data_IF_209333642593
#
_entry.id   IF_209333642593
#
_cell.length_a   1.000
_cell.length_b   1.000
_cell.length_c   1.000
_cell.angle_alpha   90.00
_cell.angle_beta   90.00
_cell.angle_gamma   90.00
#
_symmetry.space_group_name_H-M   'P 1'
#
loop_
_entity.id
_entity.type
_entity.pdbx_description
1 polymer ?
#
# COMPACT_ATOMS: atom_id res chain seq x y z
N UNK A 1 -6.65 7.87 6.90
CA UNK A 1 -6.93 6.07 7.09
C UNK A 1 -8.27 6.42 6.29
N UNK A 2 -9.54 6.81 7.10
CA UNK A 2 -10.74 6.12 6.83
C UNK A 2 -11.15 6.51 5.79
N UNK A 3 -10.73 7.51 4.81
CA UNK A 3 -11.85 7.41 3.34
C UNK A 3 -11.09 6.68 2.70
N UNK A 4 -9.59 6.09 2.72
CA UNK A 4 -8.92 5.18 1.91
C UNK A 4 -9.81 3.68 2.34
N UNK A 5 -9.84 3.49 3.58
CA UNK A 5 -10.12 2.03 3.80
C UNK A 5 -11.76 1.90 3.20
N UNK A 6 -12.38 3.29 3.05
CA UNK A 6 -13.95 2.97 2.47
C UNK A 6 -13.83 3.08 0.82
N UNK A 7 -12.84 3.76 0.34
CA UNK A 7 -12.44 3.77 -1.34
C UNK A 7 -12.35 2.21 -1.68
N UNK A 8 -11.18 1.68 -0.43
CA UNK A 8 -10.79 0.54 -0.62
C UNK A 8 -11.64 -0.99 -0.41
N UNK A 9 -12.59 -0.66 0.68
CA UNK A 9 -14.08 -1.50 0.93
C UNK A 9 -15.32 -1.32 -0.42
N UNK A 10 -15.27 -0.38 -0.29
CA UNK A 10 -16.91 0.15 -1.04
C UNK A 10 -16.13 0.22 -2.50
N UNK A 11 -15.59 -0.27 -3.23
CA UNK A 11 -15.16 -0.49 -5.03
C UNK A 11 -14.56 -1.91 -4.87
N UNK A 12 -14.18 -2.51 -3.83
CA UNK A 12 -14.08 -4.13 -3.78
C UNK A 12 -12.22 -3.87 -3.95
N UNK A 13 -11.40 -3.14 -4.02
CA UNK A 13 -9.94 -3.41 -4.42
C UNK A 13 -8.84 -4.20 -4.00
N UNK A 14 -9.06 -5.26 -4.82
CA UNK A 14 -8.21 -6.35 -4.10
C UNK A 14 -6.29 -6.10 -4.41
N UNK A 15 -6.41 -4.68 -4.86
CA UNK A 15 -4.93 -4.97 -5.14
C UNK A 15 -4.42 -3.40 -5.28
N UNK A 16 -3.56 -2.51 -4.69
CA UNK A 16 -3.12 -1.33 -4.09
C UNK A 16 -1.38 -1.12 -4.68
N UNK A 17 -1.02 -0.73 -5.20
CA UNK A 17 0.63 -0.24 -5.18
C UNK A 17 0.77 1.07 -5.47
N UNK A 18 1.77 1.26 -4.01
CA UNK A 18 2.32 2.99 -3.70
C UNK A 18 3.72 2.19 -4.10
N UNK A 19 4.30 3.71 -4.71
CA UNK A 19 5.60 4.38 -4.95
C UNK A 19 6.19 5.12 -3.83
N UNK A 20 7.26 4.69 -3.76
CA UNK A 20 7.86 5.50 -2.81
C UNK A 20 9.38 5.58 -2.94
N UNK A 21 9.99 6.82 -2.75
CA UNK A 21 11.50 7.34 -3.28
C UNK A 21 12.33 6.81 -1.97
N UNK A 22 13.70 6.10 -2.49
CA UNK A 22 14.77 5.35 -1.52
C UNK A 22 14.50 6.88 -0.31
N UNK A 23 14.49 7.97 -0.59
CA UNK A 23 14.67 9.58 0.24
C UNK A 23 13.61 9.35 1.25
N UNK A 24 13.32 9.16 2.49
CA UNK A 24 12.71 9.77 3.37
C UNK A 24 11.39 9.98 3.59
N UNK A 25 10.26 10.56 2.69
CA UNK A 25 9.46 11.53 2.14
C UNK A 25 8.38 10.71 2.45
N UNK A 26 7.78 9.11 2.17
CA UNK A 26 6.75 8.70 1.57
C UNK A 26 6.20 7.63 2.98
N UNK A 27 7.31 7.55 4.41
CA UNK A 27 6.49 6.57 4.87
C UNK A 27 5.25 6.45 5.52
N UNK A 28 5.35 8.02 5.61
CA UNK A 28 3.84 8.66 6.40
C UNK A 28 2.26 7.77 5.48
N UNK A 29 2.34 7.84 3.76
CA UNK A 29 1.67 6.71 3.20
C UNK A 29 1.43 5.53 3.40
N UNK A 30 2.90 4.77 3.34
CA UNK A 30 3.16 3.50 3.30
C UNK A 30 2.15 2.95 4.29
N UNK A 31 2.47 3.43 5.86
CA UNK A 31 1.69 3.12 6.94
C UNK A 31 0.22 3.69 6.92
N UNK A 32 -0.31 4.55 6.11
CA UNK A 32 -1.78 4.83 6.20
C UNK A 32 -2.43 3.84 5.15
N UNK A 33 -1.78 3.35 4.20
CA UNK A 33 -2.01 2.15 2.97
C UNK A 33 -1.90 1.16 4.32
N UNK A 34 -1.56 0.25 4.80
CA UNK A 34 -0.94 -0.86 5.80
C UNK A 34 -2.02 -1.03 6.40
N UNK A 35 -2.36 0.62 7.20
CA UNK A 35 -3.88 0.45 8.14
C UNK A 35 -4.98 0.42 7.48
N UNK A 36 -5.51 1.04 6.03
CA UNK A 36 -6.32 1.18 5.31
C UNK A 36 -6.66 -0.39 4.98
N UNK A 37 -5.49 -1.07 4.09
CA UNK A 37 -5.86 -2.12 3.69
C UNK A 37 -6.03 -3.64 4.61
N UNK A 38 -5.57 -3.37 5.37
CA UNK A 38 -5.55 -4.71 6.97
C UNK A 38 -7.16 -4.00 7.96
N UNK A 39 -7.68 -2.79 7.74
CA UNK A 39 -8.89 -2.51 7.88
C UNK A 39 -10.19 -2.68 6.70
N UNK A 40 -9.77 -3.25 5.14
CA UNK A 40 -10.77 -3.59 4.68
C UNK A 40 -11.74 -5.00 4.71
N UNK A 41 -12.53 -5.08 4.57
CA UNK A 41 -13.18 -6.12 5.15
C UNK A 41 -13.30 -7.50 4.05
N UNK A 42 -12.50 -7.28 2.84
CA UNK A 42 -12.06 -8.54 1.68
C UNK A 42 -10.21 -8.24 1.68
N UNK A 43 -9.86 -9.41 0.69
CA UNK A 43 -8.98 -9.61 0.61
C UNK A 43 -8.17 -8.47 -0.11
N UNK A 44 -6.58 -7.78 0.01
CA UNK A 44 -6.51 -6.77 -0.37
C UNK A 44 -4.74 -6.75 -0.31
N UNK A 45 -4.31 -7.04 -1.73
CA UNK A 45 -2.73 -7.00 -1.84
C UNK A 45 -2.15 -5.51 -1.60
N UNK A 46 -1.37 -5.15 -0.97
CA UNK A 46 -0.97 -3.90 -0.70
C UNK A 46 0.73 -4.22 -1.81
N UNK A 47 1.41 -3.53 -2.65
CA UNK A 47 2.57 -3.53 -2.98
C UNK A 47 3.50 -2.27 -3.19
N UNK A 48 4.47 -2.43 -2.55
CA UNK A 48 5.16 -1.40 -2.05
C UNK A 48 6.68 -1.26 -3.04
N UNK A 49 6.49 -0.24 -4.19
CA UNK A 49 7.64 -0.28 -4.84
C UNK A 49 8.37 1.00 -4.37
N UNK A 50 10.29 0.80 -4.12
CA UNK A 50 10.78 1.58 -3.91
C UNK A 50 12.23 2.29 -5.02
N UNK A 51 11.66 3.25 -4.88
CA UNK A 51 12.76 3.60 -6.72
C UNK A 51 14.04 4.64 -5.75
N UNK A 52 15.02 4.31 -6.21
CA UNK A 52 16.66 4.56 -5.86
C UNK A 52 16.55 6.26 -6.67
N UNK A 53 17.42 6.68 -5.90
CA UNK A 53 17.71 8.62 -6.78
C UNK A 53 18.48 8.65 -8.49
N UNK A 54 18.70 6.86 -8.92
CA UNK A 54 19.21 7.14 -10.46
C UNK A 54 17.81 6.86 -10.88
N UNK A 55 16.51 6.47 -10.25
CA UNK A 55 15.02 6.10 -11.29
C UNK A 55 15.27 4.33 -11.32
N UNK A 56 16.09 3.66 -10.36
CA UNK A 56 16.25 2.43 -10.79
C UNK A 56 14.98 1.59 -9.62
N UNK A 57 14.51 0.49 -9.53
CA UNK A 57 14.00 -0.03 -8.31
C UNK A 57 14.37 -0.63 -7.48
N UNK A 58 14.85 -0.19 -6.28
CA UNK A 58 15.69 -0.88 -5.25
C UNK A 58 14.92 -1.87 -4.89
N UNK A 59 13.59 -1.80 -4.51
CA UNK A 59 13.08 -2.82 -3.98
C UNK A 59 11.50 -3.07 -3.99
N UNK A 60 11.39 -4.28 -4.02
CA UNK A 60 9.75 -4.86 -4.62
C UNK A 60 8.97 -5.36 -2.98
N UNK A 61 8.25 -4.41 -2.46
CA UNK A 61 7.38 -5.73 -1.16
C UNK A 61 6.04 -5.84 -1.43
N UNK A 62 5.79 -6.80 -1.25
CA UNK A 62 4.00 -7.12 -1.07
C UNK A 62 3.25 -7.77 -0.29
N UNK A 63 3.08 -6.89 0.54
CA UNK A 63 2.21 -7.58 1.75
C UNK A 63 0.09 -7.81 1.56
N UNK A 64 0.23 -9.00 1.38
CA UNK A 64 -0.98 -9.79 1.58
C UNK A 64 -1.92 -10.00 2.79
N UNK A 65 -2.72 -8.69 2.74
CA UNK A 65 -3.93 -8.84 3.77
C UNK A 65 -5.15 -10.02 3.41
N UNK A 66 -5.37 -10.80 4.36
CA UNK A 66 -6.28 -12.21 4.30
C UNK A 66 -7.17 -11.96 5.30
N UNK A 67 -8.54 -11.69 4.82
CA UNK A 67 -9.37 -11.82 6.28
C UNK A 67 -9.98 -13.18 6.09
N UNK A 68 -10.22 -14.47 7.29
CA UNK A 68 -10.72 -15.19 7.55
C UNK A 68 -12.57 -15.12 7.35
#
# INVERSE_FOLDING_TARGET
MEKLTRLIAYNEITSVTVVRMEVPCCGGMTRILEAACGAAEHNVSLKIVTIGVGGEITDKETVRFSRK
#
